data_IF_290103775435
#
_entry.id   IF_290103775435
#
_cell.length_a   1.000
_cell.length_b   1.000
_cell.length_c   1.000
_cell.angle_alpha   90.00
_cell.angle_beta   90.00
_cell.angle_gamma   90.00
#
_symmetry.space_group_name_H-M   'P 1'
#
loop_
_entity.id
_entity.type
_entity.pdbx_description
1 polymer ?
#
# COMPACT_ATOMS: atom_id res chain seq x y z
N UNK A 1 36.98 -67.69 26.88
CA UNK A 1 35.68 -68.44 26.04
C UNK A 1 34.41 -68.01 26.50
N UNK A 2 34.49 -66.48 27.25
CA UNK A 2 33.95 -65.43 26.43
C UNK A 2 32.32 -65.33 26.13
N UNK A 3 31.59 -65.30 27.11
CA UNK A 3 30.04 -64.79 27.49
C UNK A 3 29.48 -64.22 25.98
N UNK A 4 28.69 -65.75 25.72
CA UNK A 4 27.86 -65.33 24.82
C UNK A 4 26.53 -66.17 24.59
N UNK A 5 25.86 -65.81 25.26
CA UNK A 5 24.09 -66.67 24.85
C UNK A 5 23.00 -65.72 25.94
N UNK A 6 22.91 -64.09 26.10
CA UNK A 6 21.55 -63.88 26.04
C UNK A 6 21.70 -62.82 25.50
N UNK A 7 21.59 -62.26 24.21
CA UNK A 7 21.20 -61.42 22.93
C UNK A 7 20.16 -61.28 22.53
N UNK A 8 18.97 -61.11 23.20
CA UNK A 8 17.33 -61.29 23.00
C UNK A 8 16.98 -60.90 24.02
N UNK A 9 15.85 -59.55 23.53
CA UNK A 9 14.83 -58.77 24.22
C UNK A 9 15.53 -57.86 25.40
N UNK A 10 15.90 -56.61 24.41
CA UNK A 10 15.77 -55.12 24.84
C UNK A 10 16.35 -54.85 23.56
N UNK A 11 15.41 -54.77 22.47
CA UNK A 11 16.11 -53.49 21.76
C UNK A 11 14.57 -53.65 20.46
N UNK A 12 13.26 -53.15 21.07
CA UNK A 12 12.37 -52.73 20.16
C UNK A 12 11.70 -52.08 21.20
N UNK A 13 11.77 -50.82 21.43
CA UNK A 13 10.86 -49.80 22.02
C UNK A 13 11.47 -48.52 21.46
N UNK A 14 12.28 -47.71 20.95
CA UNK A 14 12.51 -46.45 20.61
C UNK A 14 12.57 -46.66 19.08
N UNK A 15 11.53 -46.11 17.94
CA UNK A 15 11.23 -46.37 17.26
C UNK A 15 9.90 -45.26 16.42
N UNK A 16 9.10 -45.22 17.12
CA UNK A 16 8.08 -44.57 16.72
C UNK A 16 7.56 -43.36 17.24
N UNK A 17 8.45 -42.28 17.60
CA UNK A 17 7.84 -41.05 18.24
C UNK A 17 8.70 -39.90 17.84
N UNK A 18 9.51 -39.73 16.45
CA UNK A 18 9.32 -38.66 15.80
C UNK A 18 8.32 -37.89 14.88
N UNK A 19 7.55 -36.81 16.19
CA UNK A 19 6.49 -36.08 15.61
C UNK A 19 7.24 -34.45 15.24
N UNK A 20 7.25 -35.18 13.82
CA UNK A 20 7.75 -33.76 13.09
C UNK A 20 6.73 -32.27 13.28
N UNK A 21 7.00 -31.95 14.28
CA UNK A 21 5.81 -30.92 14.46
C UNK A 21 6.39 -29.95 13.46
N UNK A 22 5.54 -29.95 12.75
CA UNK A 22 5.86 -28.45 11.61
C UNK A 22 5.55 -27.66 12.75
N UNK A 23 6.03 -26.08 12.48
CA UNK A 23 5.58 -24.73 13.02
C UNK A 23 4.35 -24.91 12.31
N UNK A 24 3.33 -24.86 12.74
CA UNK A 24 1.76 -24.30 12.51
C UNK A 24 2.38 -23.03 11.58
N UNK A 25 2.28 -23.08 10.32
CA UNK A 25 2.33 -21.45 9.63
C UNK A 25 1.19 -20.64 10.38
N UNK A 26 1.35 -20.06 11.12
CA UNK A 26 0.90 -18.70 11.99
C UNK A 26 0.64 -17.77 10.86
N UNK A 27 -1.28 -17.43 10.39
CA UNK A 27 -1.59 -16.66 9.97
C UNK A 27 -0.70 -15.57 10.45
N UNK A 28 -0.45 -14.44 9.92
CA UNK A 28 0.16 -12.92 10.15
C UNK A 28 -1.00 -12.53 10.26
N UNK A 29 -1.27 -11.34 11.28
CA UNK A 29 -2.39 -10.49 10.74
C UNK A 29 -1.75 -9.08 9.95
N UNK A 30 -2.67 -9.54 8.88
CA UNK A 30 -2.00 -8.06 8.41
C UNK A 30 -3.11 -6.96 7.68
N UNK A 31 -3.09 -5.79 7.22
CA UNK A 31 -3.87 -5.11 7.25
C UNK A 31 -4.30 -4.61 5.91
N UNK A 32 -5.08 -4.45 4.89
CA UNK A 32 -5.48 -3.80 3.68
C UNK A 32 -6.50 -2.33 3.74
N UNK A 33 -5.83 -1.29 3.11
CA UNK A 33 -6.19 -0.08 2.78
C UNK A 33 -4.82 0.57 2.29
N UNK A 34 -5.76 1.95 2.21
CA UNK A 34 -5.43 3.33 1.66
C UNK A 34 -4.01 3.83 2.48
N UNK A 35 -2.97 3.80 2.13
CA UNK A 35 -1.92 4.73 3.21
C UNK A 35 -1.84 6.14 2.46
N UNK A 36 -1.30 7.40 2.84
CA UNK A 36 -1.20 8.50 2.34
C UNK A 36 0.56 8.87 2.07
N UNK A 37 1.05 9.31 1.59
CA UNK A 37 2.71 9.33 1.00
C UNK A 37 2.74 10.67 0.74
N UNK A 38 3.89 11.56 1.63
CA UNK A 38 4.47 12.78 0.77
C UNK A 38 6.09 12.42 0.28
N UNK A 39 6.39 13.45 -0.58
CA UNK A 39 7.70 13.12 -0.93
C UNK A 39 8.84 13.86 0.09
N UNK A 40 9.95 13.19 0.94
CA UNK A 40 10.93 14.39 1.20
C UNK A 40 12.45 13.66 0.65
N UNK A 41 13.31 14.09 0.61
CA UNK A 41 14.83 14.10 0.05
C UNK A 41 14.81 13.02 -1.37
N UNK A 42 13.18 13.50 -2.07
CA UNK A 42 13.51 12.58 -3.68
C UNK A 42 12.70 11.17 -3.03
N UNK A 43 12.50 11.02 -1.88
CA UNK A 43 11.68 9.12 -1.70
C UNK A 43 10.49 9.54 -1.52
N UNK A 44 9.34 8.60 -1.26
CA UNK A 44 8.18 8.44 -0.84
C UNK A 44 8.35 8.10 0.61
N UNK A 45 7.68 9.11 1.61
CA UNK A 45 7.55 8.82 3.17
C UNK A 45 6.45 8.55 3.15
N UNK A 46 5.96 8.04 4.28
CA UNK A 46 4.68 7.14 4.83
C UNK A 46 4.86 8.65 5.63
N UNK A 47 2.70 9.02 5.25
CA UNK A 47 2.64 10.27 6.22
C UNK A 47 2.26 9.59 7.69
N UNK A 48 2.78 10.15 8.62
CA UNK A 48 2.64 10.30 9.98
C UNK A 48 1.03 10.56 10.71
N UNK A 49 0.90 11.56 9.58
CA UNK A 49 -0.40 12.52 9.64
C UNK A 49 -1.22 12.21 8.82
N UNK A 50 -2.36 12.37 9.37
CA UNK A 50 -3.61 12.31 7.90
C UNK A 50 -3.66 13.57 6.71
N UNK A 51 -4.04 13.28 5.86
CA UNK A 51 -4.25 14.18 4.77
C UNK A 51 -4.96 15.35 5.20
N UNK A 52 -5.93 15.34 6.31
CA UNK A 52 -6.45 16.84 6.18
C UNK A 52 -5.79 17.65 7.48
N UNK A 53 -4.47 17.01 7.92
CA UNK A 53 -3.26 17.84 8.76
C UNK A 53 -1.94 18.07 7.86
N UNK A 54 -1.76 18.23 6.63
CA UNK A 54 -1.09 17.90 6.19
C UNK A 54 -1.43 19.21 4.67
N UNK A 55 -0.21 20.41 4.96
CA UNK A 55 -1.20 21.54 4.06
C UNK A 55 0.59 21.84 3.21
N UNK A 56 0.20 21.30 1.51
CA UNK A 56 1.20 21.36 0.57
C UNK A 56 1.43 22.59 0.02
N UNK A 57 2.64 22.53 -0.14
CA UNK A 57 3.01 24.29 -1.12
C UNK A 57 2.93 23.30 -2.95
N UNK A 58 3.12 24.58 -3.42
CA UNK A 58 3.47 24.20 -4.98
C UNK A 58 4.49 23.79 -5.18
N UNK A 59 4.05 22.70 -6.15
CA UNK A 59 5.52 21.57 -6.60
C UNK A 59 5.61 20.70 -5.42
N UNK A 60 4.54 20.27 -4.71
CA UNK A 60 4.95 19.00 -3.95
C UNK A 60 3.55 18.05 -4.87
N UNK A 61 4.32 16.41 -4.53
CA UNK A 61 3.83 15.28 -4.47
C UNK A 61 3.28 14.81 -3.53
N UNK A 62 2.49 13.88 -3.97
CA UNK A 62 1.79 13.42 -2.70
C UNK A 62 0.87 12.13 -3.28
N UNK A 63 0.74 11.04 -2.61
CA UNK A 63 -0.16 9.78 -3.44
C UNK A 63 -0.71 9.40 -1.81
N UNK A 64 -1.64 8.46 -2.86
CA UNK A 64 -2.54 7.50 -2.21
C UNK A 64 -1.85 6.00 -2.66
N UNK A 65 -1.72 5.12 -1.63
CA UNK A 65 -1.62 3.47 -1.91
C UNK A 65 -2.42 2.85 -1.45
N UNK A 66 -3.03 2.05 -1.82
CA UNK A 66 -3.91 0.65 -1.87
C UNK A 66 -3.04 -0.69 -1.77
N UNK A 67 -2.85 -0.94 -0.17
CA UNK A 67 -1.90 -1.97 -0.47
C UNK A 67 -1.89 -3.29 0.99
N UNK A 68 -1.33 -4.07 0.74
CA UNK A 68 -1.40 -4.82 2.34
C UNK A 68 -0.63 -4.71 3.15
N UNK A 69 -0.72 -4.42 4.45
CA UNK A 69 0.78 -3.91 4.93
C UNK A 69 0.55 -5.18 6.10
N UNK A 70 1.45 -5.50 6.82
CA UNK A 70 1.96 -6.04 8.23
C UNK A 70 1.04 -5.80 9.41
N UNK A 71 1.58 -4.42 9.56
CA UNK A 71 0.74 -3.51 10.50
C UNK A 71 0.51 -2.20 10.52
N UNK A 72 -1.02 -1.99 11.26
CA UNK A 72 -1.73 -0.76 10.63
C UNK A 72 -0.76 0.96 10.52
N UNK A 73 0.29 0.34 11.94
CA UNK A 73 1.15 1.85 11.62
C UNK A 73 2.58 2.20 10.68
N UNK A 74 2.37 0.73 9.91
CA UNK A 74 3.64 1.11 8.76
C UNK A 74 3.64 -0.04 7.08
N UNK A 75 3.85 0.63 6.34
CA UNK A 75 4.04 0.36 5.06
C UNK A 75 5.16 0.34 4.55
N UNK A 76 5.60 -0.80 3.79
CA UNK A 76 6.85 -1.09 3.29
C UNK A 76 6.47 -1.32 1.52
N UNK A 77 5.08 -0.45 1.45
CA UNK A 77 4.95 -0.87 -0.30
C UNK A 77 4.37 0.68 -0.47
N UNK A 78 5.93 1.78 -0.87
CA UNK A 78 5.50 2.95 -1.34
C UNK A 78 4.28 2.62 -3.04
N UNK A 79 4.00 4.17 -2.98
CA UNK A 79 3.50 4.51 -4.36
C UNK A 79 4.67 3.87 -5.23
N UNK A 80 4.21 2.73 -6.42
CA UNK A 80 4.90 2.10 -7.11
C UNK A 80 5.43 3.53 -8.36
N UNK A 81 5.50 4.24 -8.58
CA UNK A 81 5.70 6.07 -9.63
C UNK A 81 7.21 6.46 -8.84
N UNK A 82 7.17 6.56 -9.79
CA UNK A 82 9.20 7.36 -9.20
C UNK A 82 8.55 8.68 -8.39
N UNK A 83 8.80 9.56 -7.65
CA UNK A 83 8.19 10.89 -6.67
C UNK A 83 9.12 11.74 -7.67
N UNK A 84 10.51 11.84 -8.16
CA UNK A 84 11.28 12.56 -8.76
C UNK A 84 10.76 13.46 -9.90
N UNK A 85 9.64 12.23 -10.77
CA UNK A 85 9.53 12.49 -12.14
C UNK A 85 7.69 12.78 -11.77
N UNK A 86 7.10 13.03 -11.02
CA UNK A 86 5.80 13.03 -10.39
C UNK A 86 5.50 14.22 -10.59
N UNK A 87 5.75 15.23 -10.40
CA UNK A 87 5.23 16.72 -10.37
C UNK A 87 5.49 17.32 -11.80
N UNK A 88 6.51 16.84 -12.59
CA UNK A 88 6.60 17.37 -14.01
C UNK A 88 5.69 16.20 -14.94
N UNK A 89 5.39 15.11 -14.89
CA UNK A 89 4.83 14.40 -15.64
C UNK A 89 3.22 14.93 -15.45
N UNK A 90 2.57 14.89 -14.40
CA UNK A 90 1.30 15.21 -13.65
C UNK A 90 0.90 16.83 -14.25
N UNK A 91 1.96 17.48 -13.39
CA UNK A 91 1.42 19.26 -13.34
C UNK A 91 2.49 20.04 -14.04
N UNK A 92 3.05 19.69 -14.97
CA UNK A 92 4.01 20.18 -15.08
C UNK A 92 3.56 21.39 -16.79
N UNK A 93 2.69 21.27 -17.35
CA UNK A 93 1.75 21.63 -18.16
C UNK A 93 0.67 22.68 -17.79
N UNK A 94 0.18 22.49 -16.40
CA UNK A 94 -0.56 23.00 -15.60
C UNK A 94 -0.28 24.42 -15.10
N UNK A 95 -1.03 25.26 -15.59
CA UNK A 95 -1.60 26.45 -14.89
C UNK A 95 -1.42 27.13 -13.68
N UNK A 96 -0.37 27.41 -12.88
CA UNK A 96 -1.30 27.89 -11.30
C UNK A 96 -1.37 29.12 -11.25
N UNK A 97 -2.78 29.46 -10.93
CA UNK A 97 -3.40 30.96 -11.06
C UNK A 97 -2.20 31.35 -9.32
N UNK A 98 -2.96 32.76 -9.75
CA UNK A 98 -2.24 33.35 -8.58
C UNK A 98 -3.15 32.68 -7.29
N UNK A 99 -2.74 32.92 -5.86
CA UNK A 99 -3.05 32.56 -4.45
C UNK A 99 -3.65 30.88 -4.77
N UNK A 100 -3.28 30.19 -5.69
CA UNK A 100 -3.28 28.85 -5.58
C UNK A 100 -2.00 28.15 -5.89
N UNK A 101 -1.93 26.59 -5.56
CA UNK A 101 -0.80 25.82 -5.51
C UNK A 101 -1.20 24.59 -6.48
N UNK A 102 -0.26 24.21 -7.14
CA UNK A 102 -0.51 22.67 -7.65
C UNK A 102 0.22 21.59 -7.07
N UNK A 103 -0.67 20.81 -6.51
CA UNK A 103 -0.06 19.55 -6.28
C UNK A 103 -0.17 18.01 -6.49
N UNK A 104 0.77 17.45 -7.61
CA UNK A 104 0.82 16.64 -7.89
C UNK A 104 0.22 15.00 -7.22
N UNK A 105 -0.77 14.66 -7.38
CA UNK A 105 -1.59 13.80 -6.84
C UNK A 105 -1.66 12.17 -7.40
N UNK A 106 -0.49 11.20 -7.25
CA UNK A 106 -0.65 10.15 -7.70
C UNK A 106 -1.75 9.11 -6.70
N UNK A 107 -2.45 8.35 -7.26
CA UNK A 107 -3.50 7.49 -6.98
C UNK A 107 -3.22 5.98 -7.41
N UNK A 108 -2.44 4.86 -6.53
CA UNK A 108 -2.15 3.55 -6.77
C UNK A 108 -3.41 2.49 -5.82
N UNK A 109 -4.07 1.92 -7.15
CA UNK A 109 -5.03 1.24 -6.65
C UNK A 109 -4.51 -0.27 -6.20
N UNK A 110 -3.28 -0.13 -5.71
CA UNK A 110 -2.73 -1.77 -5.36
C UNK A 110 -2.29 -2.96 -6.95
N UNK A 111 -2.26 -4.08 -6.19
CA UNK A 111 -2.21 -4.85 -7.18
C UNK A 111 -3.24 -6.23 -7.40
N UNK A 112 -3.10 -6.52 -8.33
CA UNK A 112 -4.66 -7.89 -8.61
C UNK A 112 -4.55 -8.38 -7.72
N UNK A 113 -3.17 -9.00 -7.35
CA UNK A 113 -2.88 -10.29 -6.17
C UNK A 113 -3.24 -9.73 -4.47
N UNK A 114 -3.31 -8.73 -4.20
CA UNK A 114 -3.40 -7.76 -3.06
C UNK A 114 -5.12 -7.18 -2.99
N UNK A 115 -5.49 -7.27 -4.56
CA UNK A 115 -7.01 -6.84 -4.15
C UNK A 115 -7.90 -7.58 -3.23
N UNK A 116 -9.26 -7.03 -2.92
CA UNK A 116 -10.23 -7.80 -2.66
C UNK A 116 -10.96 -8.17 -3.05
N UNK A 117 -11.44 -9.28 -2.98
CA UNK A 117 -12.06 -10.87 -3.14
C UNK A 117 -13.20 -10.44 -4.63
N UNK A 118 -12.70 -10.73 -5.59
CA UNK A 118 -13.36 -10.51 -6.66
C UNK A 118 -13.78 -9.04 -7.16
N UNK A 119 -13.08 -8.66 -6.70
CA UNK A 119 -12.05 -7.03 -7.08
C UNK A 119 -10.94 -7.00 -8.04
N UNK A 120 -11.53 -5.92 -8.95
CA UNK A 120 -9.90 -5.52 -10.09
C UNK A 120 -9.13 -4.16 -9.80
N UNK A 121 -7.85 -3.80 -9.42
CA UNK A 121 -7.55 -2.73 -9.24
C UNK A 121 -8.04 -1.64 -10.93
N UNK A 122 -8.39 -0.55 -10.87
CA UNK A 122 -8.29 0.27 -11.72
C UNK A 122 -6.65 0.44 -11.95
N UNK A 123 -6.71 0.84 -13.30
CA UNK A 123 -4.98 1.92 -13.38
C UNK A 123 -4.66 2.73 -12.47
N UNK A 124 -3.04 2.71 -12.09
CA UNK A 124 -2.51 3.88 -11.36
C UNK A 124 -2.74 5.09 -12.53
N UNK A 125 -3.10 6.27 -11.49
CA UNK A 125 -3.43 7.78 -12.46
C UNK A 125 -2.63 8.54 -11.77
N UNK A 126 -2.29 9.46 -12.52
CA UNK A 126 -1.99 10.83 -11.75
C UNK A 126 -2.85 11.95 -12.25
N UNK A 127 -3.03 13.25 -10.99
CA UNK A 127 -4.19 14.02 -11.63
C UNK A 127 -3.57 15.69 -10.70
N UNK A 128 -3.50 17.05 -11.30
CA UNK A 128 -2.88 17.66 -11.08
C UNK A 128 -4.05 18.37 -10.02
N UNK A 129 -3.67 18.63 -8.69
CA UNK A 129 -4.56 19.20 -7.99
C UNK A 129 -4.72 21.05 -8.12
N UNK A 130 -5.33 22.19 -8.43
CA UNK A 130 -5.24 22.88 -8.50
C UNK A 130 -5.89 23.55 -7.22
N UNK A 131 -5.33 24.56 -5.58
CA UNK A 131 -6.53 24.68 -5.10
C UNK A 131 -5.39 25.47 -4.25
N UNK A 132 -6.85 26.53 -3.41
CA UNK A 132 -5.64 27.54 -2.74
C UNK A 132 -4.43 27.50 -1.71
N UNK A 133 -3.75 28.38 -1.30
CA UNK A 133 -2.24 27.84 -0.99
C UNK A 133 -2.80 28.11 0.64
N UNK A 134 -3.66 27.38 1.40
CA UNK A 134 -4.06 26.79 2.85
C UNK A 134 -4.93 25.82 2.83
N UNK A 135 -5.11 25.21 1.31
CA UNK A 135 -5.96 24.21 1.47
C UNK A 135 -5.10 22.77 2.04
N UNK A 136 -5.57 21.70 2.67
CA UNK A 136 -4.82 20.59 3.26
C UNK A 136 -4.54 19.45 1.68
N UNK A 137 -3.83 18.78 1.77
CA UNK A 137 -3.83 16.83 1.32
C UNK A 137 -5.00 16.79 1.26
N UNK A 138 -6.07 16.67 1.89
CA UNK A 138 -7.46 16.42 1.79
C UNK A 138 -8.37 16.64 0.73
N UNK A 139 -8.15 18.10 0.50
CA UNK A 139 -8.55 18.89 -0.38
C UNK A 139 -7.95 18.80 -1.97
N UNK A 140 -6.88 18.74 -1.68
CA UNK A 140 -6.22 18.21 -2.50
C UNK A 140 -6.89 16.61 -3.67
N UNK A 141 -7.01 15.56 -2.53
CA UNK A 141 -7.46 14.85 -3.06
C UNK A 141 -9.04 15.02 -3.44
N UNK A 142 -9.72 15.62 -2.75
CA UNK A 142 -11.20 15.89 -2.90
C UNK A 142 -11.38 16.65 -4.70
N UNK A 143 -10.62 17.48 -4.45
CA UNK A 143 -10.08 17.93 -6.04
C UNK A 143 -9.99 17.71 -7.12
N UNK A 144 -9.86 16.13 -7.31
CA UNK A 144 -9.28 15.50 -8.37
C UNK A 144 -9.70 13.76 -8.34
N UNK A 145 -10.80 13.48 -7.17
CA UNK A 145 -11.05 12.47 -6.84
C UNK A 145 -12.12 12.18 -5.95
N UNK A 146 -12.94 11.27 -6.00
CA UNK A 146 -14.17 10.93 -4.47
C UNK A 146 -14.16 10.21 -3.75
N UNK A 147 -13.03 10.67 -2.63
CA UNK A 147 -12.93 9.86 -1.68
C UNK A 147 -14.16 9.08 -0.61
N UNK A 148 -14.30 7.65 -0.64
CA UNK A 148 -15.45 7.63 0.77
C UNK A 148 -14.52 7.16 1.95
N UNK A 149 -14.98 8.13 3.18
CA UNK A 149 -14.53 7.74 4.65
C UNK A 149 -15.27 7.59 5.28
N UNK A 150 -14.34 6.59 6.25
CA UNK A 150 -15.44 6.27 7.35
C UNK A 150 -14.44 6.66 8.57
N UNK A 151 -15.04 7.01 9.55
CA UNK A 151 -14.24 6.67 10.79
C UNK A 151 -11.96 7.47 10.40
N UNK A 152 -12.08 8.49 10.01
CA UNK A 152 -11.35 9.24 9.98
C UNK A 152 -10.20 8.23 8.58
N UNK A 153 -10.40 7.40 8.30
CA UNK A 153 -9.81 6.53 6.92
C UNK A 153 -10.40 6.58 5.78
N UNK A 154 -9.86 6.87 4.76
CA UNK A 154 -9.89 6.66 3.47
C UNK A 154 -10.44 5.24 3.01
N UNK A 155 -11.51 4.84 2.78
CA UNK A 155 -12.11 3.22 2.71
C UNK A 155 -12.16 3.18 1.36
N UNK A 156 -12.30 4.52 0.34
CA UNK A 156 -11.94 4.46 -1.68
C UNK A 156 -11.96 5.51 -2.05
N UNK A 157 -11.18 5.42 -2.78
CA UNK A 157 -10.94 6.41 -4.07
C UNK A 157 -11.32 6.64 -5.49
N UNK A 158 -12.20 6.77 -5.94
CA UNK A 158 -13.39 6.55 -7.36
C UNK A 158 -13.74 5.33 -7.48
N UNK A 159 -14.35 4.92 -6.07
CA UNK A 159 -15.09 3.54 -5.98
C UNK A 159 -14.41 2.66 -5.47
N UNK A 160 -13.31 2.61 -5.63
CA UNK A 160 -12.58 1.39 -5.85
C UNK A 160 -11.50 1.67 -3.72
N UNK A 161 -11.87 0.64 -3.10
CA UNK A 161 -12.49 -0.77 -3.65
C UNK A 161 -13.68 -0.02 -3.20
N UNK A 162 -14.56 -1.25 -3.55
CA UNK A 162 -16.04 -1.31 -2.72
C UNK A 162 -16.08 -2.02 -1.76
N UNK A 163 -16.68 -1.75 -1.15
CA UNK A 163 -17.09 -2.05 0.77
C UNK A 163 -16.69 -1.96 1.84
N UNK A 164 -15.00 -2.28 1.45
CA UNK A 164 -14.67 -2.85 2.80
C UNK A 164 -14.02 -1.63 3.09
N UNK A 165 -13.38 -1.26 4.16
CA UNK A 165 -12.54 -0.19 5.00
C UNK A 165 -11.74 -0.38 5.88
N UNK A 166 -10.49 -0.23 5.52
CA UNK A 166 -9.12 -0.72 6.24
C UNK A 166 -9.16 -2.15 7.09
N UNK A 167 -9.78 -2.92 6.48
CA UNK A 167 -9.72 -4.34 7.39
C UNK A 167 -8.76 -4.77 7.90
N UNK A 168 -8.45 -5.81 8.69
CA UNK A 168 -7.58 -6.66 9.14
C UNK A 168 -7.88 -8.36 8.35
N UNK A 169 -6.88 -8.73 7.74
CA UNK A 169 -6.79 -9.92 6.74
C UNK A 169 -5.73 -11.23 7.34
N UNK A 170 -5.95 -12.39 7.39
CA UNK A 170 -5.33 -13.23 7.21
C UNK A 170 -4.39 -13.57 6.60
N UNK A 171 -3.32 -13.67 6.23
CA UNK A 171 -2.22 -14.13 5.51
C UNK A 171 -1.06 -15.29 5.70
N UNK A 172 -1.30 -16.16 4.56
CA UNK A 172 -0.16 -16.66 4.92
C UNK A 172 0.86 -16.09 3.90
N UNK A 173 2.41 -16.37 4.27
CA UNK A 173 3.21 -15.09 4.34
C UNK A 173 3.88 -15.37 2.58
N UNK A 174 3.42 -16.17 1.89
CA UNK A 174 3.57 -17.13 0.35
C UNK A 174 3.26 -15.67 -0.45
N UNK A 175 1.97 -14.67 0.03
CA UNK A 175 0.96 -14.11 -0.65
C UNK A 175 1.52 -12.57 -1.16
N UNK A 176 2.01 -12.24 -0.13
CA UNK A 176 3.05 -10.80 -0.35
C UNK A 176 4.38 -10.84 -0.98
N UNK A 177 4.27 -10.67 -2.43
CA UNK A 177 5.91 -10.41 -3.04
C UNK A 177 5.49 -9.11 -2.88
N UNK A 178 7.45 -8.61 -3.04
CA UNK A 178 7.43 -7.13 -3.39
C UNK A 178 7.18 -6.68 -4.75
N UNK A 179 6.73 -5.16 -4.97
CA UNK A 179 6.26 -4.67 -6.20
C UNK A 179 7.41 -4.73 -7.01
N UNK A 180 7.12 -5.36 -8.17
CA UNK A 180 8.11 -4.83 -9.34
C UNK A 180 8.18 -3.24 -9.37
N UNK A 181 9.39 -3.18 -10.01
CA UNK A 181 10.20 -1.79 -10.21
C UNK A 181 9.92 -0.98 -11.46
N UNK A 182 8.65 -1.61 -11.77
CA UNK A 182 7.84 -0.69 -13.16
C UNK A 182 7.18 0.28 -12.55
N UNK A 183 7.35 1.63 -13.14
CA UNK A 183 6.77 3.07 -13.14
C UNK A 183 5.26 2.67 -13.96
N UNK A 184 4.21 2.70 -13.25
CA UNK A 184 3.01 2.35 -13.16
C UNK A 184 1.97 3.69 -14.09
N UNK A 185 2.21 4.90 -13.68
CA UNK A 185 2.24 6.02 -13.53
C UNK A 185 0.91 6.45 -15.00
N UNK A 186 -0.57 6.55 -15.09
CA UNK A 186 -1.29 6.57 -16.71
C UNK A 186 -1.25 8.48 -16.17
N UNK A 187 -1.20 8.72 -16.64
CA UNK A 187 -1.79 10.82 -16.48
C UNK A 187 -2.61 10.83 -17.72
N UNK A 188 -3.80 11.50 -17.37
CA UNK A 188 -4.42 12.09 -18.35
C UNK A 188 -3.78 12.91 -19.11
N UNK A 189 -4.15 12.96 -20.48
CA UNK A 189 -3.64 14.39 -21.53
C UNK A 189 -4.74 15.26 -20.96
N UNK A 190 -3.80 16.38 -20.69
CA UNK A 190 -4.45 18.03 -20.08
C UNK A 190 -5.65 18.12 -21.20
N UNK A 191 -6.52 18.43 -20.69
CA UNK A 191 -8.10 18.92 -21.47
C UNK A 191 -7.53 20.56 -21.97
N UNK A 192 -7.27 20.39 -23.11
CA UNK A 192 -7.15 21.60 -24.00
C UNK A 192 -8.82 22.96 -23.73
#
# INVERSE_FOLDING_TARGET
MRILARAAVITTAICLAVQVFAPAARAETAYRYWTFWTVANSEWVLSQVGPASTVPADGDVQAWRFAVTANATSSTYPPRTDPKLAFERICGAVTKPSGQIRVAMVIDPGLTNTAPDGQSPPPARGACAVIAESRSGADALMAIATPRVDKGMVCGIDEYPVGECAIAIDINTSTISPDGDADVLIVPTPAV
#
